data_IF_162037864757
#
_entry.id   IF_162037864757
#
_cell.length_a   1.000
_cell.length_b   1.000
_cell.length_c   1.000
_cell.angle_alpha   90.00
_cell.angle_beta   90.00
_cell.angle_gamma   90.00
#
_symmetry.space_group_name_H-M   'P 1'
#
loop_
_entity.id
_entity.type
_entity.pdbx_description
1 polymer ?
#
# COMPACT_ATOMS: atom_id res chain seq x y z
N UNK A 1 -3.45 -12.60 -37.20
CA UNK A 1 -2.26 -12.69 -36.13
C UNK A 1 -1.93 -11.17 -35.20
N UNK A 2 -2.51 -11.31 -34.53
CA UNK A 2 -2.50 -9.83 -33.96
C UNK A 2 -0.83 -9.69 -32.92
N UNK A 3 -0.56 -8.58 -33.61
CA UNK A 3 0.77 -9.37 -32.89
C UNK A 3 1.04 -8.15 -31.63
N UNK A 4 1.38 -9.00 -30.64
CA UNK A 4 1.30 -9.15 -28.68
C UNK A 4 2.61 -7.76 -28.64
N UNK A 5 1.56 -6.60 -28.88
CA UNK A 5 2.43 -5.53 -27.96
C UNK A 5 3.54 -5.55 -27.05
N UNK A 6 4.61 -5.91 -27.31
CA UNK A 6 5.88 -5.98 -26.35
C UNK A 6 5.75 -4.70 -25.34
N UNK A 7 5.58 -5.11 -24.24
CA UNK A 7 5.52 -4.34 -23.18
C UNK A 7 7.48 -3.58 -23.43
N UNK A 8 7.62 -2.10 -23.88
CA UNK A 8 9.00 -2.01 -23.71
C UNK A 8 9.05 -1.10 -22.42
N UNK A 9 10.25 -1.21 -21.65
CA UNK A 9 10.58 -0.51 -20.56
C UNK A 9 11.04 1.36 -21.09
N UNK A 10 10.25 1.62 -19.42
CA UNK A 10 10.20 3.11 -19.80
C UNK A 10 11.15 3.97 -19.18
N UNK A 11 12.23 3.47 -18.08
CA UNK A 11 13.51 4.11 -17.69
C UNK A 11 14.43 3.80 -18.77
N UNK A 12 15.40 4.79 -19.03
CA UNK A 12 17.07 4.65 -19.62
C UNK A 12 17.46 3.53 -19.06
N UNK A 13 18.06 2.83 -19.48
CA UNK A 13 19.11 1.90 -19.10
C UNK A 13 20.03 2.52 -18.07
N UNK A 14 20.69 3.92 -18.48
CA UNK A 14 22.05 3.94 -17.86
C UNK A 14 21.49 4.38 -16.24
N UNK A 15 20.34 5.59 -16.32
CA UNK A 15 19.24 5.52 -14.65
C UNK A 15 18.87 4.35 -14.17
N UNK A 16 18.76 3.40 -14.60
CA UNK A 16 18.32 2.62 -13.54
C UNK A 16 19.76 1.24 -13.17
N UNK A 17 20.71 1.72 -13.77
CA UNK A 17 21.87 1.16 -13.35
C UNK A 17 22.24 2.33 -12.36
N UNK A 18 22.56 3.54 -12.35
CA UNK A 18 22.97 4.19 -11.27
C UNK A 18 22.32 4.49 -10.07
N UNK A 19 20.99 4.32 -10.27
CA UNK A 19 19.76 3.20 -8.99
C UNK A 19 20.44 2.15 -8.33
N UNK A 20 20.82 1.43 -9.27
CA UNK A 20 20.91 0.23 -8.45
C UNK A 20 22.49 0.13 -8.19
N UNK A 21 23.89 1.22 -8.50
CA UNK A 21 24.72 1.17 -8.11
C UNK A 21 24.30 1.90 -6.54
N UNK A 22 23.62 2.74 -5.85
CA UNK A 22 23.61 3.07 -5.05
C UNK A 22 22.07 2.46 -4.09
N UNK A 23 21.23 1.25 -4.36
CA UNK A 23 20.19 0.90 -3.83
C UNK A 23 20.52 -0.68 -3.84
N UNK A 24 21.72 -1.00 -4.39
CA UNK A 24 21.21 -2.41 -4.70
C UNK A 24 20.46 -3.13 -6.14
N UNK A 25 20.66 -3.72 -6.83
CA UNK A 25 20.28 -4.77 -7.65
C UNK A 25 19.17 -5.36 -7.08
N UNK A 26 18.35 -5.55 -7.73
CA UNK A 26 17.00 -6.65 -7.68
C UNK A 26 16.35 -6.89 -8.50
N UNK A 27 15.36 -8.26 -8.40
CA UNK A 27 14.77 -8.80 -9.61
C UNK A 27 13.51 -7.91 -10.51
N UNK A 28 13.31 -7.03 -9.37
CA UNK A 28 12.18 -5.98 -10.01
C UNK A 28 12.68 -4.81 -9.57
N UNK A 29 11.91 -3.66 -10.04
CA UNK A 29 12.60 -2.04 -9.71
C UNK A 29 11.33 -1.93 -8.37
N UNK A 30 10.47 -2.29 -8.44
CA UNK A 30 9.62 -2.04 -7.90
C UNK A 30 8.69 -3.83 -6.88
N UNK A 31 8.74 -3.94 -5.73
CA UNK A 31 8.01 -5.17 -5.52
C UNK A 31 6.49 -4.76 -4.94
N UNK A 32 5.85 -3.26 -4.83
CA UNK A 32 4.90 -3.62 -4.51
C UNK A 32 3.88 -4.17 -5.18
N UNK A 33 3.60 -4.04 -6.72
CA UNK A 33 2.34 -4.65 -7.04
C UNK A 33 2.57 -6.46 -6.72
N UNK A 34 3.10 -6.43 -6.21
CA UNK A 34 3.68 -8.51 -6.23
C UNK A 34 3.34 -8.47 -4.72
N UNK A 35 3.15 -7.79 -3.93
CA UNK A 35 2.97 -9.01 -2.79
C UNK A 35 2.90 -7.26 -1.55
N UNK A 36 2.36 -6.12 -2.10
CA UNK A 36 1.45 -5.34 -1.34
C UNK A 36 0.25 -4.74 -1.16
N UNK A 37 -0.84 -4.08 -1.00
CA UNK A 37 -2.43 -4.07 -0.69
C UNK A 37 -2.16 -2.44 -0.40
N UNK A 38 -2.79 -1.40 -1.47
CA UNK A 38 -2.87 0.34 -0.19
C UNK A 38 -5.04 0.09 -0.46
N UNK A 39 -5.18 0.26 0.60
CA UNK A 39 -6.74 0.32 0.71
C UNK A 39 -6.34 2.01 0.85
N UNK A 40 -7.81 2.28 -0.17
CA UNK A 40 -8.17 3.64 0.03
C UNK A 40 -9.62 4.27 0.59
N UNK A 41 -9.47 5.38 1.18
CA UNK A 41 -10.95 5.48 2.12
C UNK A 41 -12.20 5.38 1.28
N UNK A 42 -12.28 5.57 -0.44
CA UNK A 42 -12.80 5.35 -0.99
C UNK A 42 -13.50 3.99 -1.53
N UNK A 43 -12.50 2.91 -1.03
CA UNK A 43 -12.54 1.61 -1.57
C UNK A 43 -12.27 0.85 -2.23
N UNK A 44 -10.97 1.90 -3.11
CA UNK A 44 -10.50 1.92 -4.08
C UNK A 44 -9.04 0.91 -3.44
N UNK A 45 -8.52 -0.26 -4.25
CA UNK A 45 -7.43 -0.65 -3.73
C UNK A 45 -6.30 -0.91 -5.30
N UNK A 46 -5.29 -0.56 -4.89
CA UNK A 46 -4.06 -0.75 -5.72
C UNK A 46 -2.35 -1.17 -5.01
N UNK A 47 -1.44 -0.36 -5.74
CA UNK A 47 -0.63 -1.37 -5.03
C UNK A 47 0.32 -0.43 -4.22
N UNK A 48 0.26 0.75 -4.66
CA UNK A 48 0.67 1.68 -3.51
C UNK A 48 -0.30 3.29 -3.85
N UNK A 49 -0.01 4.01 -2.98
CA UNK A 49 -0.22 5.47 -2.90
C UNK A 49 -0.25 6.30 -3.94
N UNK A 50 1.44 5.67 -4.94
CA UNK A 50 1.30 6.75 -6.25
C UNK A 50 0.00 5.82 -7.54
N UNK A 51 -0.32 4.80 -7.16
CA UNK A 51 -1.42 4.44 -7.84
C UNK A 51 -2.72 5.05 -7.98
N UNK A 52 -2.98 5.92 -6.63
CA UNK A 52 -4.36 6.66 -6.73
C UNK A 52 -4.56 7.52 -7.60
N UNK A 53 -6.09 7.42 -8.18
CA UNK A 53 -6.23 7.48 -9.00
C UNK A 53 -6.07 7.45 -10.92
N UNK A 54 -4.91 6.63 -10.87
CA UNK A 54 -3.74 6.66 -12.03
C UNK A 54 -4.26 5.15 -12.54
N UNK A 55 -4.13 3.86 -11.59
CA UNK A 55 -3.80 2.75 -11.77
C UNK A 55 -4.80 1.75 -10.23
N UNK A 56 -5.99 1.96 -10.75
CA UNK A 56 -6.30 1.02 -9.33
C UNK A 56 -6.41 -0.55 -9.63
N UNK A 57 -6.42 -1.10 -8.76
CA UNK A 57 -6.58 -2.37 -9.41
C UNK A 57 -8.07 -3.06 -9.05
N UNK A 58 -9.09 -2.77 -8.40
CA UNK A 58 -10.41 -2.47 -8.09
C UNK A 58 -11.12 -1.96 -7.36
N UNK A 59 -12.19 -1.82 -6.83
CA UNK A 59 -12.93 -1.53 -5.72
C UNK A 59 -13.53 -2.27 -4.85
N UNK A 60 -13.61 -2.47 -3.69
CA UNK A 60 -13.70 -3.42 -2.85
C UNK A 60 -15.12 -3.26 -2.23
N UNK A 61 -15.95 -1.72 -2.88
CA UNK A 61 -17.35 -1.58 -3.11
C UNK A 61 -18.04 -2.32 -4.19
N UNK A 62 -17.19 -3.07 -4.63
CA UNK A 62 -17.85 -3.75 -6.12
C UNK A 62 -17.39 -5.03 -5.78
N UNK A 63 -16.27 -5.51 -5.28
CA UNK A 63 -15.55 -6.62 -5.58
C UNK A 63 -14.93 -7.60 -4.32
N UNK A 64 -15.00 -8.77 -4.02
CA UNK A 64 -14.22 -9.31 -3.05
C UNK A 64 -12.92 -9.07 -2.71
N UNK A 65 -12.18 -8.92 -1.43
CA UNK A 65 -10.35 -9.30 -1.44
C UNK A 65 -10.41 -10.07 -3.04
N UNK A 66 -10.54 -11.14 -2.39
CA UNK A 66 -10.14 -11.94 -3.58
C UNK A 66 -9.94 -11.74 -5.22
N UNK A 67 -11.33 -11.26 -5.68
CA UNK A 67 -11.63 -11.50 -6.70
C UNK A 67 -10.14 -9.47 -6.92
N UNK A 68 -10.17 -8.75 -6.15
CA UNK A 68 -9.11 -7.42 -6.22
C UNK A 68 -7.65 -8.13 -6.26
N UNK A 69 -6.89 -9.41 -5.42
CA UNK A 69 -5.86 -10.07 -5.38
C UNK A 69 -5.52 -10.38 -6.87
N UNK A 70 -6.52 -11.18 -7.46
CA UNK A 70 -6.36 -11.65 -8.83
C UNK A 70 -6.92 -11.40 -10.30
N UNK A 71 -7.26 -9.84 -9.89
CA UNK A 71 -7.46 -8.73 -10.83
C UNK A 71 -6.61 -8.73 -11.85
N UNK A 72 -6.75 -8.99 -13.24
CA UNK A 72 -6.17 -8.52 -14.54
C UNK A 72 -5.26 -7.53 -14.53
N UNK A 73 -6.18 -6.01 -13.94
CA UNK A 73 -5.61 -4.95 -13.72
C UNK A 73 -4.32 -4.85 -13.00
N UNK A 74 -4.29 -5.59 -11.96
CA UNK A 74 -2.87 -6.36 -11.15
C UNK A 74 -2.08 -6.95 -11.78
N UNK A 75 -2.39 -7.99 -12.48
CA UNK A 75 -1.20 -8.88 -13.46
C UNK A 75 -0.75 -7.88 -14.35
N UNK A 76 -1.51 -6.89 -15.08
CA UNK A 76 -1.25 -6.13 -16.00
C UNK A 76 -0.26 -4.93 -15.01
N UNK A 77 -0.23 -4.04 -14.26
CA UNK A 77 0.84 -3.44 -13.70
C UNK A 77 2.45 -4.66 -13.23
N UNK A 78 2.18 -5.50 -12.53
CA UNK A 78 2.99 -6.74 -12.32
C UNK A 78 3.65 -7.12 -13.58
N UNK A 79 3.35 -7.33 -15.00
CA UNK A 79 3.61 -7.41 -16.13
C UNK A 79 4.40 -5.96 -16.67
N UNK A 80 3.92 -4.83 -16.29
CA UNK A 80 5.12 -3.88 -16.92
C UNK A 80 5.92 -3.77 -15.52
N UNK A 81 6.17 -3.68 -14.58
CA UNK A 81 7.38 -3.63 -13.69
C UNK A 81 8.47 -4.59 -13.43
N UNK A 82 7.99 -5.66 -14.40
CA UNK A 82 8.96 -7.14 -14.75
C UNK A 82 9.94 -6.28 -16.24
N UNK A 83 9.16 -5.27 -16.74
CA UNK A 83 9.92 -4.94 -17.84
C UNK A 83 10.63 -3.16 -17.56
N UNK A 84 10.79 -3.23 -16.25
CA UNK A 84 10.42 -1.72 -15.96
C UNK A 84 9.92 -0.65 -16.85
N UNK A 85 9.17 -0.68 -16.48
CA UNK A 85 8.03 -0.04 -16.96
C UNK A 85 7.15 0.95 -15.94
N UNK A 86 7.47 1.98 -15.68
CA UNK A 86 6.26 2.88 -15.29
C UNK A 86 5.43 3.32 -15.55
N UNK A 87 4.83 3.01 -16.51
CA UNK A 87 3.71 4.06 -17.59
C UNK A 87 2.66 3.59 -17.07
N UNK A 88 2.43 2.75 -15.91
CA UNK A 88 1.29 2.30 -15.40
C UNK A 88 0.85 2.77 -14.03
N UNK A 89 0.70 4.06 -13.76
CA UNK A 89 0.08 4.96 -12.82
C UNK A 89 1.39 4.90 -11.69
N UNK A 90 2.73 4.98 -12.37
CA UNK A 90 3.75 5.07 -11.36
C UNK A 90 4.57 6.14 -12.01
N UNK A 91 3.86 7.58 -12.55
CA UNK A 91 4.57 8.56 -12.73
C UNK A 91 5.63 9.29 -11.97
N UNK A 92 4.90 9.28 -10.82
CA UNK A 92 6.14 10.15 -9.44
C UNK A 92 7.37 8.98 -9.48
N UNK A 93 7.52 7.73 -9.13
CA UNK A 93 8.52 7.29 -9.61
C UNK A 93 9.46 7.39 -10.54
N UNK A 94 8.91 7.40 -11.88
CA UNK A 94 9.58 7.65 -12.93
C UNK A 94 10.22 8.68 -12.57
N UNK A 95 9.53 10.09 -12.72
CA UNK A 95 9.85 11.73 -12.71
C UNK A 95 10.79 11.60 -11.35
N UNK A 96 10.84 11.39 -10.19
CA UNK A 96 11.83 10.83 -8.80
C UNK A 96 13.46 10.24 -10.55
N UNK A 97 13.28 9.07 -10.99
CA UNK A 97 14.07 8.05 -11.64
C UNK A 97 15.03 9.35 -12.51
N UNK A 98 14.05 9.68 -13.58
CA UNK A 98 14.42 10.90 -14.37
C UNK A 98 15.13 11.87 -14.02
N UNK A 99 14.92 12.42 -12.99
CA UNK A 99 15.69 13.66 -12.24
C UNK A 99 16.50 13.34 -11.04
N UNK A 100 16.78 11.85 -11.21
CA UNK A 100 18.24 11.24 -10.56
C UNK A 100 17.91 11.79 -9.10
N UNK A 101 16.91 12.02 -8.39
CA UNK A 101 16.46 12.15 -7.19
C UNK A 101 16.25 10.61 -6.71
N UNK A 102 17.07 9.40 -6.40
CA UNK A 102 17.00 8.04 -5.95
C UNK A 102 16.47 8.01 -4.84
N UNK A 103 16.57 9.32 -3.92
CA UNK A 103 16.28 8.90 -2.55
C UNK A 103 14.58 9.55 -2.24
N UNK A 104 13.94 9.57 -3.15
CA UNK A 104 12.63 10.30 -2.74
C UNK A 104 11.85 8.97 -3.78
N UNK A 105 12.41 8.21 -4.64
CA UNK A 105 11.83 6.96 -5.18
C UNK A 105 11.25 6.54 -4.42
N UNK A 106 9.68 6.13 -4.16
CA UNK A 106 9.04 5.49 -3.12
C UNK A 106 9.15 3.84 -3.10
N UNK A 107 9.20 3.55 -4.49
CA UNK A 107 9.81 2.14 -4.35
C UNK A 107 10.70 1.44 -3.43
N UNK A 108 11.64 2.34 -3.15
CA UNK A 108 12.22 1.51 -2.24
C UNK A 108 11.90 1.05 -1.01
N UNK A 109 10.45 1.96 -0.43
CA UNK A 109 9.84 1.82 0.86
C UNK A 109 9.24 -0.24 0.82
N UNK A 110 9.04 -0.72 -0.53
CA UNK A 110 8.95 -1.98 -0.39
C UNK A 110 9.70 -3.29 -1.21
N UNK A 111 11.08 -2.94 -0.84
CA UNK A 111 12.17 -3.61 -0.85
C UNK A 111 12.76 -4.14 0.16
N UNK A 112 12.52 -4.03 1.36
CA UNK A 112 12.91 -4.38 2.61
C UNK A 112 12.01 -5.99 2.79
N UNK A 113 10.45 -6.10 2.04
CA UNK A 113 10.10 -7.40 2.09
C UNK A 113 10.39 -7.97 1.31
N UNK A 114 10.76 -9.54 1.79
CA UNK A 114 11.35 -10.45 0.65
C UNK A 114 9.87 -10.54 0.00
N UNK A 115 9.86 -10.85 -1.56
CA UNK A 115 9.02 -11.09 -2.58
C UNK A 115 8.96 -12.85 -2.07
N UNK A 116 7.55 -13.24 -1.94
CA UNK A 116 6.99 -14.42 -2.25
C UNK A 116 5.70 -14.59 -2.90
N UNK A 117 5.67 -15.52 -4.10
CA UNK A 117 5.17 -15.84 -4.92
C UNK A 117 3.93 -15.88 -4.07
N UNK A 118 2.91 -14.97 -5.01
CA UNK A 118 1.23 -15.35 -4.39
C UNK A 118 1.11 -14.89 -2.68
N UNK A 119 1.84 -13.97 -1.95
CA UNK A 119 1.85 -14.33 -0.77
C UNK A 119 1.82 -12.13 -0.60
N UNK A 120 0.48 -12.07 0.13
CA UNK A 120 0.66 -10.48 0.66
C UNK A 120 1.44 -10.59 1.45
N UNK A 121 2.82 -9.24 2.02
CA UNK A 121 3.13 -9.38 2.70
C UNK A 121 3.13 -7.69 3.32
N UNK A 122 2.55 -6.93 2.74
CA UNK A 122 2.08 -5.51 3.39
C UNK A 122 1.02 -5.12 2.76
N UNK A 123 0.21 -4.43 3.67
CA UNK A 123 -0.75 -4.18 3.60
C UNK A 123 -0.79 -2.59 3.86
N UNK A 124 -0.96 -1.75 3.20
CA UNK A 124 -1.34 0.18 3.91
C UNK A 124 -2.78 -0.10 3.92
N UNK A 125 -3.37 0.72 4.86
CA UNK A 125 -4.42 0.95 5.53
C UNK A 125 -4.84 2.94 5.17
N UNK A 126 -5.88 3.42 4.62
CA UNK A 126 -5.83 4.39 4.75
C UNK A 126 -7.66 4.52 4.52
N UNK A 127 -8.47 3.71 5.68
CA UNK A 127 -9.60 3.25 5.25
C UNK A 127 -10.43 4.61 5.74
N UNK A 128 -9.99 5.56 6.20
CA UNK A 128 -10.87 6.48 6.82
C UNK A 128 -10.40 8.58 6.53
N UNK A 129 -11.09 9.25 6.34
CA UNK A 129 -10.48 10.11 6.38
C UNK A 129 -11.12 10.91 8.23
N UNK A 130 -11.96 10.21 8.96
CA UNK A 130 -12.27 10.70 10.30
C UNK A 130 -10.86 11.02 11.60
N UNK A 131 -10.96 12.29 11.79
CA UNK A 131 -10.12 13.18 12.54
C UNK A 131 -10.64 13.93 13.18
N UNK A 132 -9.89 14.55 14.55
CA UNK A 132 -10.18 15.15 15.99
C UNK A 132 -9.91 16.24 15.30
N UNK A 133 -9.32 16.75 14.26
CA UNK A 133 -8.44 18.25 13.81
C UNK A 133 -8.70 18.34 12.38
N UNK A 134 -8.51 19.81 12.17
CA UNK A 134 -9.47 20.27 10.89
C UNK A 134 -7.63 20.90 10.25
N UNK A 135 -6.99 20.52 10.13
CA UNK A 135 -5.22 21.32 9.97
C UNK A 135 -5.49 22.12 8.61
N UNK A 136 -4.83 23.38 8.42
CA UNK A 136 -5.09 23.98 7.00
C UNK A 136 -4.56 23.44 5.70
N UNK A 137 -3.46 22.55 6.06
CA UNK A 137 -2.65 22.17 5.07
C UNK A 137 -3.01 20.69 4.82
N UNK A 138 -4.07 20.35 5.53
CA UNK A 138 -4.58 18.37 5.37
C UNK A 138 -5.64 18.49 4.34
N UNK A 139 -5.11 17.64 3.44
CA UNK A 139 -6.00 17.31 1.93
C UNK A 139 -6.73 16.17 2.60
N UNK A 140 -8.24 16.18 3.28
CA UNK A 140 -8.65 15.60 3.56
C UNK A 140 -9.60 14.57 3.01
N UNK A 141 -9.89 15.30 1.72
CA UNK A 141 -10.58 15.17 0.57
C UNK A 141 -12.14 15.78 0.77
N UNK A 142 -12.92 15.64 0.03
CA UNK A 142 -14.26 16.08 -0.03
C UNK A 142 -14.73 14.71 -0.48
N UNK A 143 -15.72 14.34 0.24
CA UNK A 143 -16.93 13.07 0.15
C UNK A 143 -17.68 12.36 1.75
N UNK A 144 -18.54 11.78 1.36
CA UNK A 144 -19.83 11.36 2.60
C UNK A 144 -18.70 10.35 3.21
N UNK A 145 -19.68 10.55 4.43
CA UNK A 145 -18.88 9.76 5.86
C UNK A 145 -18.97 8.11 5.60
N UNK A 146 -19.31 7.37 3.92
CA UNK A 146 -19.75 6.07 4.22
C UNK A 146 -18.60 5.43 3.88
N UNK A 147 -18.26 4.68 4.94
CA UNK A 147 -17.05 3.87 4.95
C UNK A 147 -17.35 2.49 3.98
N UNK A 148 -15.97 2.14 3.22
CA UNK A 148 -16.08 0.99 2.24
C UNK A 148 -16.16 0.05 3.11
N UNK A 149 -15.80 -0.02 4.22
CA UNK A 149 -15.22 -1.14 5.43
C UNK A 149 -15.77 -1.40 6.40
N UNK A 150 -16.52 -2.67 6.36
CA UNK A 150 -17.19 -3.02 7.07
C UNK A 150 -16.42 -4.56 8.11
N UNK A 151 -17.66 -4.80 8.48
CA UNK A 151 -17.27 -6.67 9.59
C UNK A 151 -16.85 -7.79 8.28
N UNK A 152 -17.85 -7.36 7.43
CA UNK A 152 -17.48 -8.13 6.14
C UNK A 152 -16.30 -7.87 5.93
N UNK A 153 -15.30 -6.82 5.50
CA UNK A 153 -14.15 -6.63 5.30
C UNK A 153 -13.00 -7.04 6.11
N UNK A 154 -13.42 -7.48 7.50
CA UNK A 154 -12.51 -7.68 8.47
C UNK A 154 -12.96 -9.22 8.20
N UNK A 155 -13.84 -9.92 7.98
CA UNK A 155 -13.75 -11.18 7.71
C UNK A 155 -12.93 -11.75 6.54
N UNK A 156 -13.23 -11.54 5.42
CA UNK A 156 -12.44 -11.32 4.34
C UNK A 156 -11.04 -10.93 4.42
N UNK A 157 -10.21 -10.04 5.10
CA UNK A 157 -8.81 -10.12 5.12
C UNK A 157 -8.15 -10.83 6.55
N UNK A 158 -9.20 -10.96 7.82
CA UNK A 158 -8.10 -12.30 8.34
C UNK A 158 -7.59 -13.40 7.57
N UNK A 159 -7.66 -13.97 6.71
CA UNK A 159 -7.45 -14.86 6.44
C UNK A 159 -5.72 -14.88 5.50
N UNK A 160 -5.17 -13.30 5.31
CA UNK A 160 -4.49 -12.35 4.75
C UNK A 160 -3.61 -11.76 5.71
N UNK A 161 -4.14 -11.30 6.75
CA UNK A 161 -3.46 -11.11 8.50
C UNK A 161 -2.38 -11.93 8.93
N UNK A 162 -2.87 -13.24 8.81
CA UNK A 162 -1.91 -14.34 9.71
C UNK A 162 -0.21 -13.77 8.90
N UNK A 163 -0.28 -13.64 7.79
CA UNK A 163 0.32 -13.58 6.78
C UNK A 163 1.90 -12.35 6.14
N UNK A 164 0.84 -11.41 6.68
CA UNK A 164 1.46 -9.80 6.52
C UNK A 164 2.90 -9.78 7.74
N UNK A 165 3.94 -9.26 6.89
CA UNK A 165 4.99 -9.06 7.76
C UNK A 165 5.27 -7.14 8.00
N UNK A 166 4.26 -6.16 7.06
CA UNK A 166 3.98 -4.94 7.72
C UNK A 166 2.84 -4.31 7.49
N UNK A 167 2.06 -3.75 8.47
CA UNK A 167 0.78 -3.07 7.80
C UNK A 167 1.19 -1.75 8.53
N UNK A 168 0.53 -0.70 7.57
CA UNK A 168 0.79 0.56 7.61
C UNK A 168 -0.56 0.89 8.23
N UNK A 169 -0.52 2.16 9.18
CA UNK A 169 -2.12 2.97 9.56
C UNK A 169 -2.07 4.30 9.28
N UNK A 170 -2.86 4.43 8.63
CA UNK A 170 -2.72 6.38 7.91
C UNK A 170 -4.62 6.83 7.25
N UNK A 171 -4.42 8.11 7.33
CA UNK A 171 -5.36 8.57 7.06
C UNK A 171 -6.22 8.69 8.03
N UNK A 172 -6.81 9.96 8.31
CA UNK A 172 -7.59 10.54 10.06
C UNK A 172 -6.48 10.85 10.79
N UNK A 173 -7.29 10.71 12.11
CA UNK A 173 -6.75 10.04 13.14
C UNK A 173 -6.44 8.65 13.49
N UNK A 174 -6.04 7.83 13.33
CA UNK A 174 -5.86 6.21 13.82
C UNK A 174 -6.50 5.98 14.74
N UNK A 175 -6.37 6.65 16.56
CA UNK A 175 -6.89 6.36 17.17
C UNK A 175 -8.56 6.57 17.69
N UNK A 176 -9.21 7.18 16.21
CA UNK A 176 -10.32 7.37 16.33
C UNK A 176 -11.42 6.49 15.39
N UNK A 177 -10.42 5.61 14.39
CA UNK A 177 -10.93 4.85 13.04
C UNK A 177 -11.61 3.66 14.03
N UNK A 178 -12.61 3.15 14.48
CA UNK A 178 -12.57 2.47 15.00
C UNK A 178 -12.20 0.88 14.60
N UNK A 179 -12.51 0.28 13.05
CA UNK A 179 -11.93 -0.76 12.39
C UNK A 179 -10.64 -0.80 12.55
N UNK A 180 -9.94 -0.07 13.10
CA UNK A 180 -8.13 -0.37 13.52
C UNK A 180 -8.08 -0.91 14.20
N UNK A 181 -8.75 -0.61 15.31
CA UNK A 181 -8.76 -1.54 16.70
C UNK A 181 -8.84 -2.90 16.29
N UNK A 182 -9.91 -3.17 15.93
CA UNK A 182 -10.93 -4.59 15.36
C UNK A 182 -8.92 -5.41 14.35
N UNK A 183 -8.36 -4.64 13.70
CA UNK A 183 -7.71 -4.45 12.61
C UNK A 183 -6.58 -5.08 13.58
N UNK A 184 -6.31 -4.49 14.83
CA UNK A 184 -4.88 -4.57 15.46
C UNK A 184 -5.27 -5.61 16.30
N UNK A 185 -6.18 -5.98 17.38
CA UNK A 185 -6.39 -6.48 18.22
C UNK A 185 -6.18 -8.13 17.90
N UNK A 186 -6.41 -8.16 16.07
CA UNK A 186 -6.55 -9.18 15.26
C UNK A 186 -4.91 -9.90 15.13
N UNK A 187 -4.39 -8.53 14.69
CA UNK A 187 -2.94 -8.78 14.53
C UNK A 187 -1.96 -8.70 15.49
N UNK A 188 -2.19 -8.21 16.31
CA UNK A 188 -1.82 -8.72 17.94
C UNK A 188 -2.05 -10.26 18.31
N UNK A 189 -3.24 -10.55 18.19
CA UNK A 189 -3.19 -12.03 18.80
C UNK A 189 -3.12 -12.94 17.97
N UNK A 190 -2.86 -13.28 16.23
CA UNK A 190 -2.68 -13.69 15.37
C UNK A 190 -1.13 -13.83 14.63
N UNK A 191 -0.74 -12.59 14.67
CA UNK A 191 0.37 -12.45 13.68
C UNK A 191 1.22 -11.29 14.56
N UNK A 192 2.56 -11.86 15.46
CA UNK A 192 3.45 -11.56 16.68
C UNK A 192 4.76 -11.13 15.76
N UNK A 193 4.54 -11.79 14.50
CA UNK A 193 5.78 -11.43 13.35
C UNK A 193 5.83 -9.60 13.06
N UNK A 194 4.21 -9.52 12.74
CA UNK A 194 3.83 -8.20 11.81
C UNK A 194 4.28 -7.35 12.80
N UNK A 195 5.02 -6.28 11.80
CA UNK A 195 5.31 -5.13 11.93
C UNK A 195 4.45 -3.63 11.86
N UNK A 196 4.09 -3.17 12.99
CA UNK A 196 2.80 -2.38 13.03
C UNK A 196 2.75 -0.55 13.03
N UNK A 197 2.75 -0.21 11.97
CA UNK A 197 3.09 1.54 12.02
C UNK A 197 1.91 2.10 12.03
N UNK A 198 1.88 3.19 12.40
CA UNK A 198 0.90 3.78 13.02
C UNK A 198 1.08 5.45 12.80
N UNK A 199 0.40 5.92 11.90
CA UNK A 199 0.54 7.84 11.67
C UNK A 199 -0.17 8.54 12.30
N UNK A 200 -0.28 8.60 13.56
CA UNK A 200 -0.84 9.76 14.44
C UNK A 200 -0.49 11.25 14.81
N UNK A 201 -1.44 12.18 14.99
CA UNK A 201 -1.22 13.53 15.07
C UNK A 201 -1.12 13.51 16.59
N UNK A 202 -1.20 12.30 17.87
CA UNK A 202 -0.24 12.56 19.09
C UNK A 202 -1.38 12.81 20.20
N UNK A 203 -2.29 13.61 19.27
CA UNK A 203 -3.35 14.46 20.57
C UNK A 203 -4.06 13.52 21.51
N UNK A 204 -4.11 12.25 20.71
CA UNK A 204 -4.76 11.10 21.76
C UNK A 204 -4.14 9.87 22.05
N UNK A 205 -2.60 10.31 22.43
CA UNK A 205 -1.84 9.31 23.34
C UNK A 205 -2.26 9.40 24.99
N UNK A 206 -3.42 8.58 25.10
CA UNK A 206 -3.74 8.23 26.82
C UNK A 206 -3.08 6.73 27.00
N UNK A 207 -2.94 6.33 28.28
CA UNK A 207 -2.69 5.01 28.49
C UNK A 207 -3.34 4.18 27.98
N UNK A 208 -4.27 3.57 27.19
CA UNK A 208 -5.09 2.79 26.91
C UNK A 208 -4.29 2.70 25.27
N UNK A 209 -4.29 3.44 24.87
CA UNK A 209 -3.52 4.29 23.33
C UNK A 209 -1.69 3.81 23.68
N UNK A 210 -1.33 3.90 24.44
CA UNK A 210 -0.18 3.60 24.67
C UNK A 210 0.56 2.40 25.43
N UNK A 211 -0.53 1.85 25.73
CA UNK A 211 -0.49 0.06 26.41
C UNK A 211 -0.46 -0.37 25.25
N UNK A 212 -1.41 0.09 23.86
CA UNK A 212 -1.92 -0.63 22.75
C UNK A 212 -0.59 -0.53 21.92
N UNK A 213 0.41 0.90 21.87
CA UNK A 213 1.69 0.73 21.36
C UNK A 213 3.12 0.24 21.51
N UNK A 214 2.56 -0.37 22.75
CA UNK A 214 3.94 -0.64 23.57
C UNK A 214 3.44 -2.33 23.95
N UNK A 215 2.28 -2.71 23.16
CA UNK A 215 2.05 -4.66 23.36
C UNK A 215 3.41 -4.78 22.14
N UNK A 216 3.77 -5.98 23.00
CA UNK A 216 4.93 -6.92 21.99
C UNK A 216 4.07 -7.39 20.70
N UNK A 217 4.64 -6.78 19.87
CA UNK A 217 4.49 -7.91 18.54
C UNK A 217 5.50 -9.19 18.91
#
# INVERSE_FOLDING_TARGET
>A
MFKRNKIKPSLPKEILQEYYEQYGKDKVFCRAPFNSLYFFKNGDVAACCINRNHFIYNSYRTHSLNEIINSDRRKQLQKHIRKHNLNLGCSICQNEMMSKNFSNVLATFYRKQKMKKHQITRIDFELSNNCNLDCIMCFRGYGSAYSAYDDKFLQELRPFLNKIKFANFIGGEPFIIDIYYKIWDYLLKNNSDCNINIQTNGTILNDKNIELIKSPN
#
